data_IF_969617193677
#
_entry.id   IF_969617193677
#
_cell.length_a   1.000
_cell.length_b   1.000
_cell.length_c   1.000
_cell.angle_alpha   90.00
_cell.angle_beta   90.00
_cell.angle_gamma   90.00
#
_symmetry.space_group_name_H-M   'P 1'
#
loop_
_entity.id
_entity.type
_entity.pdbx_description
1 polymer ?
#
# COMPACT_ATOMS: atom_id res chain seq x y z
N UNK A 1 -3.53 21.43 -10.79
CA UNK A 1 -3.96 19.66 -10.47
C UNK A 1 -2.91 19.39 -8.82
N UNK A 2 -3.67 18.76 -7.77
CA UNK A 2 -3.31 17.85 -6.92
C UNK A 2 -1.74 17.15 -7.52
N UNK A 3 -1.03 16.66 -7.03
CA UNK A 3 -0.23 15.73 -7.17
C UNK A 3 -1.09 14.30 -6.75
N UNK A 4 -0.76 13.13 -7.40
CA UNK A 4 -1.36 11.79 -6.94
C UNK A 4 -0.33 11.70 -6.03
N UNK A 5 -1.12 10.75 -4.53
CA UNK A 5 -0.26 9.96 -3.66
C UNK A 5 -0.46 8.67 -3.65
N UNK A 6 1.05 8.43 -3.33
CA UNK A 6 1.02 7.44 -3.21
C UNK A 6 1.00 6.56 -1.68
N UNK A 7 0.38 5.49 -1.78
CA UNK A 7 -0.10 5.08 -0.05
C UNK A 7 0.73 2.91 0.22
N UNK A 8 1.19 3.36 0.67
CA UNK A 8 1.84 2.38 1.22
C UNK A 8 1.24 1.16 2.13
N UNK A 9 1.76 -0.23 2.23
CA UNK A 9 1.03 -1.61 3.37
C UNK A 9 1.48 -1.23 4.20
N UNK A 10 1.53 -0.09 5.29
CA UNK A 10 2.14 0.35 6.17
C UNK A 10 0.91 1.14 6.80
N UNK A 11 0.59 2.06 5.64
CA UNK A 11 -0.02 3.05 6.13
C UNK A 11 -1.68 2.22 6.12
N UNK A 12 -2.06 1.57 5.10
CA UNK A 12 -3.32 0.54 5.22
C UNK A 12 -3.43 -0.47 6.16
N UNK A 13 -2.82 -0.74 7.04
CA UNK A 13 -2.54 -1.21 8.15
C UNK A 13 -2.74 -0.36 8.97
N UNK A 14 -1.91 0.25 9.17
CA UNK A 14 -2.51 1.16 10.50
C UNK A 14 -3.88 2.20 10.20
N UNK A 15 -4.41 2.34 9.55
CA UNK A 15 -5.67 2.78 8.68
C UNK A 15 -6.65 1.64 9.42
N UNK A 16 -6.62 -0.05 8.98
CA UNK A 16 -7.49 -0.45 9.07
C UNK A 16 -7.23 -1.38 10.47
N UNK A 17 -6.15 -1.33 11.00
CA UNK A 17 -5.81 -2.03 12.17
C UNK A 17 -6.43 -0.98 13.61
N UNK A 18 -7.57 -1.22 14.40
CA UNK A 18 -7.83 -0.92 15.37
C UNK A 18 -6.43 -0.07 16.48
N UNK A 19 -5.77 -1.81 16.20
CA UNK A 19 -4.94 -1.28 17.62
C UNK A 19 -3.94 -1.25 17.39
N UNK A 20 -3.37 -0.88 16.44
CA UNK A 20 -2.29 -0.65 15.43
C UNK A 20 -1.61 0.92 16.04
N UNK A 21 -0.36 1.26 16.47
CA UNK A 21 -0.23 2.38 17.91
C UNK A 21 0.13 3.40 16.95
N UNK A 22 0.01 3.74 15.14
CA UNK A 22 -0.24 4.52 14.36
C UNK A 22 -2.14 4.89 13.87
N UNK A 23 -3.23 4.03 14.55
CA UNK A 23 -4.48 4.17 13.42
C UNK A 23 -4.81 5.35 13.99
N UNK A 24 -4.89 6.13 15.18
CA UNK A 24 -5.41 7.77 14.82
C UNK A 24 -4.49 8.00 13.88
N UNK A 25 -3.49 8.28 13.82
CA UNK A 25 -2.67 9.17 13.01
C UNK A 25 -2.94 9.19 11.84
N UNK A 26 -2.80 7.46 11.01
CA UNK A 26 -3.52 7.18 9.95
C UNK A 26 -5.03 7.99 9.73
N UNK A 27 -6.02 7.93 10.55
CA UNK A 27 -7.36 8.57 10.37
C UNK A 27 -7.09 10.16 10.26
N UNK A 28 -6.39 10.41 10.97
CA UNK A 28 -6.59 11.82 10.98
C UNK A 28 -5.67 12.49 9.60
N UNK A 29 -4.42 11.36 9.17
CA UNK A 29 -3.74 12.20 7.94
C UNK A 29 -4.54 11.64 6.63
N UNK A 30 -4.94 10.67 6.74
CA UNK A 30 -5.72 9.92 5.35
C UNK A 30 -7.16 10.79 4.98
N UNK A 31 -7.66 11.12 6.02
CA UNK A 31 -9.20 12.01 5.67
C UNK A 31 -8.43 13.46 5.29
N UNK A 32 -7.70 13.95 5.64
CA UNK A 32 -7.16 15.04 4.65
C UNK A 32 -6.55 15.23 3.33
N UNK A 33 -6.52 13.66 3.17
CA UNK A 33 -5.81 13.91 1.86
C UNK A 33 -6.77 13.60 0.33
N UNK A 34 -6.80 14.33 -0.66
CA UNK A 34 -7.55 14.07 -1.75
C UNK A 34 -7.62 12.67 -2.28
N UNK A 35 -8.65 11.88 -2.46
CA UNK A 35 -8.99 10.45 -3.35
C UNK A 35 -9.10 11.01 -4.54
N UNK A 36 -8.66 9.89 -5.43
CA UNK A 36 -8.00 8.43 -5.20
C UNK A 36 -6.71 8.81 -4.78
N UNK A 37 -5.97 7.55 -4.28
CA UNK A 37 -4.86 7.13 -3.87
C UNK A 37 -4.25 6.36 -4.81
N UNK A 38 -2.90 6.48 -5.39
CA UNK A 38 -2.31 4.90 -6.21
C UNK A 38 -1.74 4.39 -5.09
N UNK A 39 -1.46 3.11 -5.69
CA UNK A 39 -0.77 2.12 -4.99
C UNK A 39 -0.14 0.39 -6.25
N UNK A 40 0.16 -0.44 -5.84
CA UNK A 40 0.42 -1.63 -6.76
C UNK A 40 0.54 -2.49 -6.26
N UNK A 41 -0.08 -3.68 -6.66
CA UNK A 41 -0.54 -5.29 -6.33
C UNK A 41 0.64 -5.93 -4.96
N UNK A 42 1.60 -5.86 -5.37
CA UNK A 42 2.56 -6.09 -4.03
C UNK A 42 1.99 -5.39 -3.07
N UNK A 43 2.02 -4.33 -2.77
CA UNK A 43 1.45 -3.61 -1.61
C UNK A 43 0.27 -3.92 -0.78
N UNK A 44 -0.81 -4.34 -2.36
CA UNK A 44 -1.94 -4.21 -1.69
C UNK A 44 -1.86 -6.21 -0.73
N UNK A 45 -0.97 -7.22 -1.87
CA UNK A 45 -0.91 -8.30 -1.16
C UNK A 45 0.15 -8.86 -0.05
N UNK A 46 0.86 -7.26 0.36
CA UNK A 46 1.54 -7.29 1.92
C UNK A 46 0.62 -7.03 2.99
N UNK A 47 -0.22 -5.81 2.72
CA UNK A 47 -1.63 -5.47 3.44
C UNK A 47 -2.49 -6.08 3.85
N UNK A 48 -3.35 -7.16 2.69
CA UNK A 48 -3.90 -8.57 3.39
C UNK A 48 -3.04 -9.08 4.23
N UNK A 49 -1.84 -9.53 3.64
CA UNK A 49 -1.17 -10.63 4.83
C UNK A 49 -0.60 -10.02 6.20
N UNK A 50 -0.53 -8.95 6.08
CA UNK A 50 -0.42 -8.28 7.37
C UNK A 50 -1.80 -8.07 8.25
N UNK A 51 -2.89 -7.75 7.22
CA UNK A 51 -4.38 -7.81 7.79
C UNK A 51 -4.95 -9.13 8.09
N UNK A 52 -4.47 -10.28 7.82
CA UNK A 52 -5.39 -11.11 7.86
C UNK A 52 -5.81 -12.22 9.29
N UNK A 53 -5.22 -11.75 10.40
CA UNK A 53 -5.56 -11.78 11.29
C UNK A 53 -6.51 -10.80 11.94
N UNK A 54 -6.77 -10.11 11.32
CA UNK A 54 -8.15 -8.51 11.56
C UNK A 54 -9.11 -8.86 11.68
N UNK A 55 -10.38 -8.92 12.10
CA UNK A 55 -12.03 -8.89 11.86
C UNK A 55 -11.88 -8.47 10.32
N UNK A 56 -11.97 -8.39 8.89
CA UNK A 56 -12.43 -8.22 7.76
C UNK A 56 -11.40 -7.56 7.56
N UNK A 57 -10.08 -8.01 7.91
CA UNK A 57 -8.63 -6.96 7.24
C UNK A 57 -8.70 -6.92 5.84
N UNK A 58 -8.77 -8.38 4.78
CA UNK A 58 -8.20 -8.36 3.45
C UNK A 58 -9.26 -8.19 3.31
N UNK A 59 -10.95 -8.09 3.36
CA UNK A 59 -12.12 -7.45 2.93
C UNK A 59 -12.01 -5.97 2.89
N UNK A 60 -11.55 -5.43 3.88
CA UNK A 60 -11.42 -3.82 4.29
C UNK A 60 -10.24 -3.20 2.72
N UNK A 61 -9.46 -3.91 2.76
CA UNK A 61 -8.21 -3.48 1.55
C UNK A 61 -9.09 -3.85 0.26
N UNK A 62 -9.74 -5.02 0.02
CA UNK A 62 -10.36 -4.91 -1.44
C UNK A 62 -11.46 -4.21 -1.72
N UNK A 63 -12.07 -3.86 -0.42
CA UNK A 63 -13.36 -2.68 -0.50
C UNK A 63 -13.11 -1.29 -1.04
N UNK A 64 -11.40 -0.99 -0.55
CA UNK A 64 -10.83 0.08 -0.84
C UNK A 64 -10.72 0.25 -2.61
N UNK A 65 -10.13 -0.79 -2.83
CA UNK A 65 -9.91 -1.12 -4.53
C UNK A 65 -10.85 -1.01 -5.41
N UNK A 66 -12.34 -1.76 -4.66
CA UNK A 66 -13.20 -1.82 -6.08
C UNK A 66 -14.23 -1.01 -5.51
N UNK A 67 -14.09 0.09 -4.15
CA UNK A 67 -15.07 1.00 -4.18
C UNK A 67 -13.80 2.56 -5.08
N UNK A 68 -12.70 2.15 -5.60
CA UNK A 68 -12.11 3.20 -6.63
C UNK A 68 -11.13 4.20 -5.83
N UNK A 69 -11.42 4.03 -3.98
CA UNK A 69 -10.27 4.92 -3.03
C UNK A 69 -8.63 4.99 -3.88
N UNK A 70 -9.13 3.45 -4.01
CA UNK A 70 -7.18 3.46 -4.20
C UNK A 70 -7.04 2.62 -5.51
N UNK A 71 -6.20 3.34 -6.37
CA UNK A 71 -5.97 2.94 -7.77
C UNK A 71 -4.61 1.91 -7.93
N UNK A 72 -4.88 1.23 -8.88
CA UNK A 72 -3.65 0.21 -8.84
C UNK A 72 -2.85 0.35 -10.86
N UNK A 73 -2.39 1.52 -11.33
CA UNK A 73 -1.52 1.98 -12.03
C UNK A 73 -0.62 0.97 -12.57
N UNK A 74 -0.33 0.40 -11.19
CA UNK A 74 1.31 0.09 -11.72
C UNK A 74 1.66 -1.28 -12.63
N UNK A 75 2.50 -1.61 -13.57
CA UNK A 75 2.11 -2.90 -13.81
C UNK A 75 4.13 -3.40 -14.05
N UNK A 76 3.58 -4.53 -13.19
CA UNK A 76 5.33 -5.03 -13.12
C UNK A 76 6.09 -5.44 -13.88
N UNK A 77 4.97 -6.00 -14.95
CA UNK A 77 5.60 -6.35 -16.51
C UNK A 77 6.78 -4.98 -17.13
N UNK A 78 6.26 -3.89 -17.12
CA UNK A 78 7.02 -3.14 -18.20
C UNK A 78 7.89 -2.31 -17.02
N UNK A 79 8.14 -2.79 -15.52
CA UNK A 79 8.73 -1.95 -14.93
C UNK A 79 9.80 -3.20 -14.14
N UNK A 80 9.75 -4.36 -14.74
CA UNK A 80 10.54 -5.66 -14.13
C UNK A 80 11.96 -5.10 -14.12
N UNK A 81 12.63 -4.23 -15.24
CA UNK A 81 14.30 -4.26 -15.59
C UNK A 81 14.98 -3.11 -14.68
N UNK A 82 14.12 -2.51 -14.00
CA UNK A 82 14.34 -1.08 -13.42
C UNK A 82 13.92 -1.83 -11.59
N UNK A 83 13.08 -2.64 -11.36
CA UNK A 83 12.78 -3.08 -9.90
C UNK A 83 14.01 -4.16 -9.93
N UNK A 84 13.77 -4.50 -10.62
CA UNK A 84 15.19 -5.80 -10.47
C UNK A 84 16.72 -4.69 -10.22
N UNK A 85 16.69 -3.92 -10.65
CA UNK A 85 17.80 -3.02 -10.55
C UNK A 85 18.04 -2.51 -9.13
N UNK A 86 17.17 -2.44 -8.79
CA UNK A 86 16.44 -1.57 -7.87
C UNK A 86 16.90 -2.65 -6.02
N UNK A 87 16.14 -3.76 -6.47
CA UNK A 87 16.19 -4.74 -5.48
C UNK A 87 17.82 -5.46 -5.53
N UNK A 88 18.32 -5.46 -6.35
CA UNK A 88 20.26 -5.99 -6.69
C UNK A 88 20.61 -4.97 -5.78
N UNK A 89 20.41 -3.49 -5.85
CA UNK A 89 21.14 -2.50 -5.39
C UNK A 89 21.21 -2.08 -3.70
N UNK A 90 19.65 -2.64 -3.34
CA UNK A 90 19.05 -2.44 -2.14
C UNK A 90 19.54 -3.46 -1.43
N UNK A 91 19.92 -4.90 -2.04
CA UNK A 91 20.50 -6.13 -1.65
C UNK A 91 20.20 -6.10 0.09
N UNK A 92 21.45 -5.18 0.13
CA UNK A 92 22.33 -5.10 2.01
C UNK A 92 21.02 -4.66 2.86
N UNK A 93 19.75 -3.83 2.51
CA UNK A 93 18.41 -3.64 3.54
C UNK A 93 17.33 -3.96 2.84
N UNK A 94 16.95 -5.36 3.04
CA UNK A 94 16.00 -6.19 2.65
C UNK A 94 14.76 -5.45 2.46
N UNK A 95 14.49 -5.09 1.12
CA UNK A 95 13.84 -4.18 -0.14
C UNK A 95 12.67 -5.50 -0.16
N UNK A 96 11.41 -5.15 0.30
CA UNK A 96 10.44 -5.62 0.04
C UNK A 96 9.88 -5.74 -1.96
N UNK A 97 9.18 -6.60 -2.79
CA UNK A 97 8.94 -6.37 -3.79
C UNK A 97 7.86 -4.90 -3.71
N UNK A 98 7.56 -5.11 -2.86
CA UNK A 98 6.29 -3.53 -2.50
C UNK A 98 6.72 -2.33 -2.82
N UNK A 99 8.11 -2.20 -1.84
CA UNK A 99 8.97 -1.01 -1.82
C UNK A 99 9.74 -0.94 -3.04
N UNK A 100 10.13 -1.51 -3.74
CA UNK A 100 10.21 -1.59 -5.17
C UNK A 100 9.63 -1.13 -6.22
N UNK A 101 8.11 -1.45 -6.21
CA UNK A 101 7.10 -0.62 -7.15
C UNK A 101 7.04 0.16 -6.95
#
# INVERSE_FOLDING_TARGET
MSKPILIDASVLVALLNKSDRFHQWSIETVGQLAYPFLSCEPVITEACFLLKGIYNGEDAVMGLVTGGHLLLPFNLSHESSRIRQLMKQYNNVPMSLADAC
#
